data_IF_107680075379
#
_entry.id   IF_107680075379
#
_cell.length_a   1.000
_cell.length_b   1.000
_cell.length_c   1.000
_cell.angle_alpha   90.00
_cell.angle_beta   90.00
_cell.angle_gamma   90.00
#
_symmetry.space_group_name_H-M   'P 1'
#
loop_
_entity.id
_entity.type
_entity.pdbx_description
1 polymer ?
#
# COMPACT_ATOMS: atom_id res chain seq x y z
N UNK A 1 64.74 15.49 12.05
CA UNK A 1 65.01 15.03 10.42
C UNK A 1 64.50 14.37 9.82
N UNK A 2 65.03 12.57 10.63
CA UNK A 2 64.74 10.97 9.96
C UNK A 2 63.06 11.01 10.70
N UNK A 3 62.82 11.07 11.86
CA UNK A 3 62.16 10.45 12.70
C UNK A 3 60.68 11.19 12.31
N UNK A 4 60.92 12.58 12.51
CA UNK A 4 59.72 13.36 11.77
C UNK A 4 59.34 13.38 10.39
N UNK A 5 60.31 12.93 9.29
CA UNK A 5 59.73 12.24 8.03
C UNK A 5 59.09 10.74 8.30
N UNK A 6 59.77 10.07 9.05
CA UNK A 6 58.99 8.78 9.27
C UNK A 6 57.44 8.57 9.86
N UNK A 7 57.51 9.66 10.88
CA UNK A 7 56.10 10.06 11.43
C UNK A 7 54.76 11.15 10.52
N UNK A 8 55.94 12.00 9.76
CA UNK A 8 55.03 12.40 8.71
C UNK A 8 54.24 11.52 7.58
N UNK A 9 55.36 10.49 6.79
CA UNK A 9 55.13 8.83 6.06
C UNK A 9 54.08 8.18 6.81
N UNK A 10 54.30 7.58 7.80
CA UNK A 10 53.43 6.84 8.75
C UNK A 10 52.10 7.53 8.92
N UNK A 11 51.80 8.77 9.02
CA UNK A 11 50.50 9.42 8.87
C UNK A 11 50.02 9.87 7.46
N UNK A 12 50.07 10.06 6.48
CA UNK A 12 49.69 10.13 5.19
C UNK A 12 49.31 8.70 4.74
N UNK A 13 50.25 7.61 5.04
CA UNK A 13 49.56 6.01 4.77
C UNK A 13 48.24 5.89 5.57
N UNK A 14 48.37 6.52 6.76
CA UNK A 14 46.84 6.02 7.69
C UNK A 14 45.52 6.73 7.10
N UNK A 15 46.27 8.51 6.94
CA UNK A 15 45.03 9.25 6.40
C UNK A 15 44.36 8.41 4.59
N UNK A 16 45.23 7.96 3.58
CA UNK A 16 45.14 7.18 2.80
C UNK A 16 44.22 6.23 2.99
N UNK A 17 44.00 5.36 4.01
CA UNK A 17 43.55 4.16 4.26
C UNK A 17 42.50 4.56 4.51
N UNK A 18 42.24 5.80 4.72
CA UNK A 18 40.93 5.84 5.82
C UNK A 18 39.91 6.57 5.04
N UNK A 19 40.58 7.43 4.34
CA UNK A 19 40.03 7.59 2.85
C UNK A 19 39.36 7.29 2.01
N UNK A 20 40.20 5.74 1.37
CA UNK A 20 40.06 4.63 0.57
C UNK A 20 38.64 4.10 1.36
N UNK A 21 38.88 3.51 2.73
CA UNK A 21 37.98 2.64 3.65
C UNK A 21 36.72 3.39 3.28
N UNK A 22 36.29 5.54 3.43
CA UNK A 22 35.56 5.97 3.45
C UNK A 22 34.73 5.90 2.30
N UNK A 23 35.50 6.38 1.00
CA UNK A 23 34.62 6.01 -0.27
C UNK A 23 34.32 4.45 -0.90
N UNK A 24 34.81 3.65 -0.02
CA UNK A 24 34.46 2.31 -0.34
C UNK A 24 33.28 2.18 0.23
N UNK A 25 33.07 2.34 1.59
CA UNK A 25 32.08 2.41 2.59
C UNK A 25 30.48 3.37 1.68
N UNK A 26 31.03 4.91 1.05
CA UNK A 26 30.08 5.27 0.32
C UNK A 26 29.36 4.97 -0.45
N UNK A 27 30.54 4.18 -1.53
CA UNK A 27 30.19 3.54 -2.74
C UNK A 27 29.02 2.45 -2.23
N UNK A 28 29.17 1.54 -1.08
CA UNK A 28 28.37 0.90 -0.96
C UNK A 28 26.72 1.08 -0.30
N UNK A 29 27.00 2.17 0.41
CA UNK A 29 26.14 2.99 0.71
C UNK A 29 25.08 3.67 -0.48
N UNK A 30 26.32 4.01 -1.44
CA UNK A 30 24.91 4.89 -2.81
C UNK A 30 24.08 4.29 -3.75
N UNK A 31 24.92 2.67 -3.65
CA UNK A 31 24.18 1.90 -4.50
C UNK A 31 23.15 1.04 -3.95
N UNK A 32 23.29 1.13 -2.61
CA UNK A 32 22.08 0.49 -1.68
C UNK A 32 21.12 0.80 -1.32
N UNK A 33 20.72 2.09 -1.52
CA UNK A 33 19.44 2.91 -0.98
C UNK A 33 18.29 2.40 -2.29
N UNK A 34 17.21 2.06 -1.79
CA UNK A 34 16.04 1.21 -2.43
C UNK A 34 15.30 2.08 -3.30
N UNK A 35 15.20 2.15 -4.60
CA UNK A 35 13.70 3.08 -5.48
C UNK A 35 12.71 2.96 -4.74
N UNK A 36 12.08 3.59 -4.32
CA UNK A 36 10.50 3.59 -3.48
C UNK A 36 9.53 4.23 -5.21
N UNK A 37 10.66 3.56 -6.30
CA UNK A 37 9.29 3.43 -7.97
C UNK A 37 7.99 3.12 -7.68
N UNK A 38 7.84 1.92 -6.95
CA UNK A 38 6.36 1.59 -6.40
C UNK A 38 5.34 2.49 -6.18
N UNK A 39 5.77 3.33 -4.87
CA UNK A 39 5.21 4.35 -4.15
C UNK A 39 5.00 5.57 -4.98
N UNK A 40 6.21 6.08 -5.84
CA UNK A 40 5.76 7.11 -6.76
C UNK A 40 4.70 6.82 -8.19
N UNK A 41 4.58 5.26 -8.61
CA UNK A 41 3.75 4.78 -9.54
C UNK A 41 2.02 4.65 -9.16
N UNK A 42 2.03 4.28 -8.16
CA UNK A 42 0.53 3.91 -7.29
C UNK A 42 0.10 5.81 -6.87
N UNK A 43 1.01 6.79 -6.48
CA UNK A 43 1.03 8.10 -6.47
C UNK A 43 0.72 9.09 -7.86
N UNK A 44 1.01 8.53 -8.95
CA UNK A 44 1.12 8.97 -10.03
C UNK A 44 -0.40 8.47 -11.12
N UNK A 45 -0.50 7.37 -10.75
CA UNK A 45 -1.81 6.10 -11.43
C UNK A 45 -3.10 7.27 -10.32
N UNK A 46 -2.76 7.46 -9.12
CA UNK A 46 -4.25 8.68 -8.03
C UNK A 46 -3.97 9.41 -9.21
N UNK A 47 -3.45 10.20 -9.44
CA UNK A 47 -3.26 11.61 -10.31
C UNK A 47 -4.02 11.71 -11.60
N UNK A 48 -3.71 10.16 -12.07
CA UNK A 48 -4.73 10.14 -13.55
C UNK A 48 -5.71 9.49 -13.54
N UNK A 49 -6.46 8.69 -12.05
CA UNK A 49 -7.50 8.92 -11.95
C UNK A 49 -8.64 10.15 -11.78
N UNK A 50 -7.92 11.09 -10.22
CA UNK A 50 -8.93 11.23 -9.64
C UNK A 50 -8.56 12.89 -9.82
N UNK A 51 -7.29 13.18 -10.86
CA UNK A 51 -6.60 14.04 -11.23
C UNK A 51 -6.52 15.05 -9.70
N UNK A 52 -6.06 14.40 -8.76
CA UNK A 52 -5.31 14.74 -7.58
C UNK A 52 -4.40 13.86 -6.55
N UNK A 53 -3.78 14.29 -6.01
CA UNK A 53 -2.64 13.05 -5.16
C UNK A 53 -3.21 12.43 -4.15
N UNK A 54 -2.97 11.26 -3.93
CA UNK A 54 -3.14 10.06 -3.05
C UNK A 54 -2.58 10.29 -1.55
N UNK A 55 -1.82 11.38 -1.50
CA UNK A 55 -1.53 11.44 0.11
C UNK A 55 -2.46 11.57 1.14
N UNK A 56 -3.65 12.05 1.12
CA UNK A 56 -4.50 11.50 2.26
C UNK A 56 -4.63 10.40 2.48
N UNK A 57 -4.71 9.49 1.66
CA UNK A 57 -4.73 7.88 1.98
C UNK A 57 -3.70 7.19 3.01
N UNK A 58 -2.38 8.12 3.04
CA UNK A 58 -1.68 7.56 3.87
C UNK A 58 -1.82 7.52 5.56
N UNK A 59 -1.64 6.50 6.18
CA UNK A 59 -2.28 6.12 7.68
C UNK A 59 -3.77 6.49 7.24
N UNK A 60 -4.61 6.02 6.55
CA UNK A 60 -6.27 6.58 6.27
C UNK A 60 -6.88 5.18 6.98
N UNK A 61 -7.59 5.27 7.99
CA UNK A 61 -8.11 3.93 8.33
C UNK A 61 -7.21 2.81 9.48
N UNK A 62 -7.44 2.01 8.65
CA UNK A 62 -6.87 0.56 9.60
C UNK A 62 -6.12 0.17 8.90
N UNK A 63 -5.90 0.16 7.38
CA UNK A 63 -5.11 -0.89 6.37
C UNK A 63 -4.46 0.31 5.45
N UNK A 64 -4.59 1.53 4.63
CA UNK A 64 -4.27 2.65 4.17
C UNK A 64 -2.73 3.19 5.08
N UNK A 65 -2.03 2.17 4.99
CA UNK A 65 -0.53 2.58 5.85
C UNK A 65 0.45 1.42 5.97
N UNK A 66 1.35 1.65 6.62
CA UNK A 66 2.41 0.74 6.92
C UNK A 66 1.25 -0.35 7.87
N UNK A 67 1.01 -2.06 7.77
CA UNK A 67 0.59 -2.67 8.68
C UNK A 67 -0.79 -3.05 7.92
N UNK A 68 -1.33 -3.46 8.99
CA UNK A 68 -2.97 -3.70 8.84
C UNK A 68 -3.45 -4.51 9.47
N UNK A 69 -5.12 -3.91 10.68
CA UNK A 69 -5.47 -5.31 11.29
C UNK A 69 -6.92 -4.31 11.95
N UNK A 70 -7.56 -5.67 12.34
CA UNK A 70 -9.42 -5.27 12.73
C UNK A 70 -10.01 -5.17 11.52
N UNK A 71 -10.88 -4.47 11.36
CA UNK A 71 -12.23 -4.47 10.62
C UNK A 71 -12.43 -2.92 9.53
N UNK A 72 -11.81 -2.44 8.41
CA UNK A 72 -12.19 -1.61 7.62
C UNK A 72 -13.14 -0.42 8.03
N UNK A 73 -12.67 0.72 8.49
CA UNK A 73 -13.48 1.67 8.78
C UNK A 73 -14.44 1.94 8.14
N UNK A 74 -14.64 1.79 6.86
CA UNK A 74 -14.95 2.36 5.07
C UNK A 74 -14.82 1.50 4.03
N UNK A 75 -15.37 1.28 3.16
CA UNK A 75 -15.31 1.29 1.49
C UNK A 75 -13.75 1.35 1.02
N UNK A 76 -12.93 2.68 1.27
CA UNK A 76 -11.58 3.13 0.63
C UNK A 76 -10.84 2.53 1.51
N UNK A 77 -11.16 2.28 3.05
CA UNK A 77 -10.20 1.27 3.94
C UNK A 77 -10.34 0.04 3.59
N UNK A 78 -11.31 -0.63 2.67
CA UNK A 78 -11.59 -1.98 1.99
C UNK A 78 -10.74 -1.95 1.15
N UNK A 79 -10.68 -0.75 0.42
CA UNK A 79 -9.71 -1.04 -0.90
C UNK A 79 -7.86 -1.17 -0.17
N UNK A 80 -7.64 -0.58 1.00
CA UNK A 80 -6.45 -0.83 1.04
C UNK A 80 -6.23 -2.35 1.75
N UNK A 81 -7.01 -2.77 2.41
CA UNK A 81 -6.91 -3.70 2.93
C UNK A 81 -6.91 -4.75 1.17
N UNK A 82 -7.65 -4.93 0.74
CA UNK A 82 -7.67 -4.97 -0.51
C UNK A 82 -6.48 -5.55 -1.11
N UNK A 83 -5.73 -4.27 -1.33
CA UNK A 83 -4.24 -4.13 -1.59
C UNK A 83 -3.44 -4.53 -0.79
N UNK A 84 -2.99 -4.11 0.29
CA UNK A 84 -2.54 -5.17 1.33
C UNK A 84 -2.07 -6.94 0.96
N UNK A 85 -3.65 -7.07 1.28
CA UNK A 85 -3.41 -8.55 0.56
C UNK A 85 -3.31 -9.02 -0.68
N UNK A 86 -3.13 -8.83 -1.63
CA UNK A 86 -2.79 -8.54 -2.66
C UNK A 86 -0.95 -8.85 -3.29
N UNK A 87 -0.58 -7.97 -2.80
CA UNK A 87 0.87 -8.07 -1.89
C UNK A 87 0.86 -8.90 -1.06
N UNK A 88 0.79 -9.67 -0.21
CA UNK A 88 0.86 -10.95 0.41
C UNK A 88 0.46 -12.13 -0.03
N UNK A 89 -0.48 -11.61 -1.25
CA UNK A 89 -0.41 -13.30 -2.02
C UNK A 89 0.63 -13.42 -2.97
N UNK A 90 1.26 -12.22 -3.66
CA UNK A 90 2.35 -12.25 -4.26
C UNK A 90 3.64 -12.63 -3.99
N UNK A 91 3.70 -12.48 -2.32
CA UNK A 91 5.04 -13.02 -1.83
C UNK A 91 4.31 -14.33 -1.55
N UNK A 92 3.19 -14.63 -1.25
CA UNK A 92 3.42 -16.28 -0.83
C UNK A 92 2.98 -17.29 -2.36
N UNK A 93 2.88 -16.37 -3.12
CA UNK A 93 3.14 -17.33 -4.76
C UNK A 93 4.09 -17.18 -5.12
N UNK A 94 5.64 -17.00 -4.43
CA UNK A 94 6.46 -16.60 -4.67
C UNK A 94 6.81 -16.00 -5.86
N UNK A 95 6.19 -14.50 -6.12
CA UNK A 95 6.34 -13.87 -7.52
C UNK A 95 7.11 -13.30 -6.92
N UNK A 96 7.12 -12.74 -5.66
CA UNK A 96 7.95 -11.18 -4.81
C UNK A 96 9.04 -12.43 -3.73
N UNK A 97 10.24 -11.66 -3.81
CA UNK A 97 10.55 -11.83 -2.24
C UNK A 97 10.28 -11.74 -1.10
N UNK A 98 10.08 -10.21 -1.29
CA UNK A 98 9.34 -10.03 0.34
C UNK A 98 8.17 -8.72 -0.17
N UNK A 99 8.02 -8.10 0.70
CA UNK A 99 7.30 -6.52 1.06
C UNK A 99 8.01 -5.25 0.56
N UNK A 100 9.60 -5.30 0.85
CA UNK A 100 10.50 -4.61 -0.09
C UNK A 100 10.24 -4.50 -1.13
N UNK A 101 10.56 -5.81 -1.84
CA UNK A 101 10.54 -6.00 -3.53
C UNK A 101 8.96 -5.72 -3.58
N UNK A 102 7.90 -5.26 -3.27
CA UNK A 102 6.70 -4.59 -3.81
C UNK A 102 6.80 -3.49 -4.13
N UNK A 103 7.50 -2.62 -2.97
CA UNK A 103 7.73 -1.31 -3.12
C UNK A 103 8.35 -0.48 -3.45
N UNK A 104 9.59 -1.62 -3.97
CA UNK A 104 10.66 -0.76 -4.82
C UNK A 104 10.37 -0.99 -6.29
N UNK A 105 9.32 -2.23 -6.42
CA UNK A 105 8.87 -2.79 -7.98
C UNK A 105 8.74 -1.10 -8.87
N UNK A 106 9.98 -1.49 -9.97
CA UNK A 106 10.09 -0.55 -10.87
C UNK A 106 9.30 -1.05 -12.24
N UNK A 107 7.74 -1.10 -12.06
CA UNK A 107 7.12 -0.70 -13.53
C UNK A 107 6.63 -0.09 -13.85
N UNK A 108 6.22 -0.52 -15.38
CA UNK A 108 5.71 0.79 -16.57
C UNK A 108 4.22 0.29 -16.80
N UNK A 109 3.69 1.53 -16.85
CA UNK A 109 2.37 1.39 -17.23
C UNK A 109 1.92 2.54 -17.53
N UNK A 110 0.92 2.85 -18.42
CA UNK A 110 0.52 4.56 -19.21
C UNK A 110 -1.06 4.94 -18.32
N UNK A 111 -0.91 6.03 -18.81
CA UNK A 111 -1.90 6.59 -18.26
C UNK A 111 -3.29 7.49 -19.78
N UNK A 112 -4.34 7.16 -20.00
CA UNK A 112 -4.86 7.23 -21.44
C UNK A 112 -6.39 7.54 -20.90
N UNK A 113 -6.68 8.72 -21.11
CA UNK A 113 -8.34 9.28 -20.84
C UNK A 113 -8.31 8.96 -19.35
N UNK A 114 -7.62 9.32 -18.28
CA UNK A 114 -7.67 9.19 -16.99
C UNK A 114 -8.01 7.69 -16.17
N UNK A 115 -7.89 6.64 -17.35
CA UNK A 115 -7.64 5.41 -17.07
C UNK A 115 -5.94 4.89 -17.28
N UNK A 116 -5.56 4.44 -16.33
CA UNK A 116 -4.55 3.63 -16.17
C UNK A 116 -4.28 2.10 -16.54
N UNK A 117 -3.11 1.58 -17.28
CA UNK A 117 -3.06 0.63 -17.90
C UNK A 117 -1.73 -0.18 -17.57
N UNK A 118 -1.55 -1.68 -16.93
CA UNK A 118 -0.06 -1.78 -17.02
C UNK A 118 0.42 -2.15 -17.90
N UNK A 119 1.79 -2.18 -18.57
CA UNK A 119 2.64 -2.71 -19.58
C UNK A 119 3.31 -3.58 -19.29
N UNK A 120 3.37 -4.61 -20.13
CA UNK A 120 4.41 -5.71 -20.08
C UNK A 120 5.75 -5.11 -19.63
N UNK A 121 6.23 -5.66 -18.00
CA UNK A 121 7.06 -5.91 -17.57
C UNK A 121 8.37 -6.79 -17.38
N UNK A 122 9.54 -6.59 -17.37
CA UNK A 122 10.45 -8.05 -17.82
C UNK A 122 10.74 -8.71 -16.53
N UNK A 123 10.28 -8.18 -15.44
CA UNK A 123 9.72 -9.31 -14.40
C UNK A 123 8.92 -9.41 -13.92
N UNK A 124 8.36 -10.99 -13.07
CA UNK A 124 6.85 -10.95 -12.31
C UNK A 124 6.32 -10.51 -11.49
N UNK A 125 7.29 -9.93 -10.54
CA UNK A 125 6.80 -8.95 -9.46
C UNK A 125 6.70 -7.75 -9.79
N UNK A 126 7.32 -6.74 -11.07
CA UNK A 126 7.10 -5.99 -11.46
C UNK A 126 5.65 -5.77 -11.98
N UNK A 127 5.03 -7.07 -12.67
CA UNK A 127 3.93 -7.13 -13.51
C UNK A 127 2.62 -7.58 -12.65
N UNK A 128 2.95 -7.80 -11.18
CA UNK A 128 2.03 -8.19 -9.80
C UNK A 128 1.82 -7.10 -9.56
N UNK A 129 3.48 -6.27 -9.21
CA UNK A 129 3.01 -4.90 -8.40
C UNK A 129 2.07 -3.81 -9.10
N UNK A 130 2.39 -3.77 -10.55
CA UNK A 130 1.67 -2.90 -11.35
C UNK A 130 -0.18 -3.19 -11.01
N UNK A 131 -0.59 -4.83 -11.25
CA UNK A 131 -1.76 -5.49 -11.14
C UNK A 131 -2.15 -4.87 -9.72
N UNK A 132 -1.42 -5.23 -8.56
CA UNK A 132 -2.11 -4.45 -7.51
C UNK A 132 -2.71 -3.30 -7.04
N UNK A 133 -1.78 -2.38 -7.81
CA UNK A 133 -1.71 -0.61 -7.82
C UNK A 133 -2.70 -0.32 -8.41
N UNK A 134 -2.90 -1.32 -9.70
CA UNK A 134 -3.83 -0.26 -10.84
C UNK A 134 -5.42 -0.84 -9.96
N UNK A 135 -5.30 -2.38 -9.36
CA UNK A 135 -6.91 -2.71 -8.95
C UNK A 135 -7.09 -1.87 -7.64
N UNK A 136 -5.97 -1.43 -6.72
CA UNK A 136 -6.21 -0.33 -5.98
C UNK A 136 -7.16 0.50 -6.10
N UNK A 137 -6.55 1.07 -7.24
CA UNK A 137 -7.05 2.62 -7.76
C UNK A 137 -8.43 2.49 -8.30
N UNK A 138 -8.51 1.22 -9.12
CA UNK A 138 -9.73 1.14 -9.61
C UNK A 138 -10.97 0.95 -8.30
N UNK A 139 -10.39 0.69 -7.44
CA UNK A 139 -11.26 0.01 -6.41
C UNK A 139 -11.71 1.04 -5.75
N UNK A 140 -11.08 2.56 -5.68
CA UNK A 140 -11.18 3.77 -5.23
C UNK A 140 -12.05 4.56 -5.92
N UNK A 141 -12.08 4.38 -7.35
CA UNK A 141 -13.00 4.47 -8.41
C UNK A 141 -14.54 5.39 -7.61
N UNK A 142 -15.38 4.07 -7.38
CA UNK A 142 -16.73 4.51 -7.05
C UNK A 142 -16.73 5.24 -5.50
N UNK A 143 -15.50 5.54 -5.23
CA UNK A 143 -15.59 6.47 -3.75
C UNK A 143 -15.40 7.85 -3.60
N UNK A 144 -13.76 7.89 -4.78
CA UNK A 144 -13.10 8.94 -4.68
C UNK A 144 -12.08 9.12 -3.64
N UNK A 145 -11.20 9.91 -4.00
CA UNK A 145 -10.54 10.28 -2.50
C UNK A 145 -11.38 10.57 -1.40
N UNK A 146 -10.90 10.48 0.08
CA UNK A 146 -11.28 10.89 0.89
C UNK A 146 -11.25 12.40 1.06
N UNK A 147 -11.72 13.37 1.63
CA UNK A 147 -11.90 14.61 1.95
C UNK A 147 -11.19 15.03 3.38
N UNK A 148 -11.15 14.13 4.46
CA UNK A 148 -10.18 14.34 5.38
C UNK A 148 -9.84 13.20 6.14
N UNK A 149 -8.67 12.70 6.52
CA UNK A 149 -7.68 11.51 7.20
C UNK A 149 -8.87 10.74 8.31
N UNK A 150 -9.08 9.83 8.29
CA UNK A 150 -9.53 9.12 9.27
C UNK A 150 -8.54 8.19 9.48
N UNK A 151 -8.75 7.81 11.69
CA UNK A 151 -7.95 6.83 12.10
C UNK A 151 -8.65 5.51 12.49
N UNK A 152 -7.98 4.68 12.36
CA UNK A 152 -8.69 3.15 12.23
C UNK A 152 -8.64 3.41 14.55
N UNK A 153 -9.86 3.25 14.92
CA UNK A 153 -10.66 3.54 15.88
C UNK A 153 -10.90 1.86 15.91
N UNK A 154 -10.11 0.89 16.28
CA UNK A 154 -11.10 -0.17 16.63
C UNK A 154 -12.28 -0.27 17.03
N UNK A 155 -13.45 -0.62 16.56
CA UNK A 155 -14.99 -0.14 16.94
C UNK A 155 -15.23 -0.34 18.53
N UNK A 156 -15.36 0.37 19.22
CA UNK A 156 -16.32 0.90 19.98
C UNK A 156 -17.23 0.78 19.14
N UNK A 157 -18.04 -0.07 19.39
CA UNK A 157 -19.71 0.01 18.93
C UNK A 157 -20.51 1.26 19.91
N UNK A 158 -21.23 1.93 19.48
CA UNK A 158 -21.59 3.38 20.12
C UNK A 158 -20.39 4.37 19.78
N UNK A 159 -21.06 5.33 19.35
CA UNK A 159 -21.58 7.26 18.98
C UNK A 159 -21.49 7.88 18.09
N UNK A 160 -22.58 7.70 17.42
CA UNK A 160 -22.95 9.12 17.00
C UNK A 160 -24.35 8.45 15.72
N UNK A 161 -25.37 8.13 16.32
CA UNK A 161 -26.94 8.80 15.97
C UNK A 161 -27.66 8.96 17.23
N UNK A 162 -27.85 9.72 17.54
CA UNK A 162 -28.72 10.45 18.48
C UNK A 162 -28.76 12.05 18.06
N UNK A 163 -29.57 12.39 17.51
CA UNK A 163 -31.02 13.06 18.24
C UNK A 163 -32.37 12.81 17.56
N UNK A 164 -33.33 12.58 18.50
CA UNK A 164 -34.71 12.94 18.09
C UNK A 164 -35.16 12.73 16.83
N UNK A 165 -36.01 12.46 15.99
CA UNK A 165 -37.45 12.75 15.70
C UNK A 165 -38.02 11.70 14.49
N UNK A 166 -38.78 11.10 15.16
CA UNK A 166 -40.30 10.30 14.26
C UNK A 166 -40.38 8.51 14.75
N UNK A 167 -41.72 9.23 16.03
CA UNK A 167 -42.24 7.90 15.87
C UNK A 167 -43.19 7.58 15.20
N UNK A 168 -42.71 6.24 14.46
CA UNK A 168 -43.58 5.69 13.63
C UNK A 168 -43.66 4.28 14.28
N UNK A 169 -44.69 4.05 15.36
CA UNK A 169 -45.44 2.82 15.56
C UNK A 169 -45.31 1.46 14.62
N UNK A 170 -44.81 0.46 14.77
CA UNK A 170 -45.00 -0.54 14.04
C UNK A 170 -44.68 -1.46 15.23
N UNK A 171 -46.66 -2.25 15.33
CA UNK A 171 -46.87 -3.61 16.34
C UNK A 171 -46.39 -4.35 15.70
N UNK A 172 -45.35 -5.11 17.09
CA UNK A 172 -45.95 -6.17 16.78
C UNK A 172 -46.40 -7.43 16.27
N UNK A 173 -45.51 -8.04 15.96
CA UNK A 173 -46.03 -9.99 16.03
C UNK A 173 -44.75 -10.84 15.69
N UNK A 174 -43.96 -11.49 16.70
CA UNK A 174 -43.45 -12.37 16.83
C UNK A 174 -44.88 -13.92 16.96
N UNK A 175 -44.12 -14.65 15.75
CA UNK A 175 -44.21 -16.19 16.11
C UNK A 175 -44.00 -17.38 14.68
N UNK A 176 -43.23 -18.07 15.08
CA UNK A 176 -43.00 -19.38 14.84
C UNK A 176 -42.92 -19.77 13.36
N UNK A 177 -41.87 -20.56 12.90
CA UNK A 177 -41.95 -22.17 12.56
C UNK A 177 -42.81 -22.96 11.68
N UNK A 178 -42.16 -23.03 10.20
CA UNK A 178 -42.59 -24.32 10.13
C UNK A 178 -42.19 -24.83 8.78
N UNK A 179 -40.38 -25.35 8.07
CA UNK A 179 -40.68 -26.84 7.79
C UNK A 179 -41.49 -27.35 6.63
N UNK A 180 -40.63 -27.93 5.21
CA UNK A 180 -40.60 -28.75 4.41
C UNK A 180 -41.64 -27.91 3.42
N UNK A 181 -41.11 -28.31 2.02
CA UNK A 181 -39.96 -29.50 1.70
C UNK A 181 -39.83 -29.54 -0.10
N UNK A 182 -38.83 -30.12 -0.51
CA UNK A 182 -38.35 -30.57 -2.09
C UNK A 182 -39.63 -30.30 -2.80
N UNK A 183 -38.85 -30.39 -4.69
CA UNK A 183 -37.71 -30.86 -5.18
C UNK A 183 -38.73 -30.53 -6.75
N UNK A 184 -37.74 -30.77 -7.78
CA UNK A 184 -37.88 -31.33 -9.40
C UNK A 184 -38.28 -29.72 -10.12
N UNK A 185 -36.76 -29.56 -10.59
CA UNK A 185 -36.42 -29.54 -12.11
C UNK A 185 -37.63 -29.13 -13.29
N UNK A 186 -36.66 -28.21 -14.26
CA UNK A 186 -36.87 -28.40 -15.55
C UNK A 186 -35.27 -28.35 -15.91
N UNK A 187 -35.30 -28.95 -16.63
CA UNK A 187 -34.21 -29.59 -17.93
C UNK A 187 -33.39 -31.17 -17.58
#
# INVERSE_FOLDING_TARGET
MYAERQQREAGIRTMDLFIVLFLAICSVYAYGLPNLRSIWNIHQMTECYFNNNGIILLNYGCYCGAGGSGEPINEIDRCCMAHDSCYDKAISDQKCLNVLSMYVASYHWNCDNRIATCETNSDECNNVACKCDLEFITCLQPYGLPKESAICTEVKTTSKYSTTDKAVNLTTRSSTAAKNDASVIST
#
